data_IF_326565257631
#
_entry.id   IF_326565257631
#
_cell.length_a   1.000
_cell.length_b   1.000
_cell.length_c   1.000
_cell.angle_alpha   90.00
_cell.angle_beta   90.00
_cell.angle_gamma   90.00
#
_symmetry.space_group_name_H-M   'P 1'
#
loop_
_entity.id
_entity.type
_entity.pdbx_description
1 polymer ?
#
# COMPACT_ATOMS: atom_id res chain seq x y z
N UNK A 1 -14.68 -25.67 2.83
CA UNK A 1 -13.13 -24.71 2.74
C UNK A 1 -13.54 -23.28 3.17
N UNK A 2 -13.09 -22.45 4.25
CA UNK A 2 -12.94 -21.66 4.99
C UNK A 2 -12.94 -20.33 4.36
N UNK A 3 -11.82 -19.69 3.42
CA UNK A 3 -11.15 -18.57 2.71
C UNK A 3 -12.09 -18.91 1.47
N UNK A 4 -12.29 -17.96 0.85
CA UNK A 4 -13.09 -17.38 -1.02
C UNK A 4 -11.58 -16.63 -1.48
N UNK A 5 -11.39 -15.83 -0.79
CA UNK A 5 -10.28 -15.31 -1.77
C UNK A 5 -9.36 -14.22 -0.63
N UNK A 6 -8.65 -13.60 -0.97
CA UNK A 6 -8.12 -12.47 -0.57
C UNK A 6 -8.72 -11.19 -0.71
N UNK A 7 -9.42 -10.52 0.18
CA UNK A 7 -10.06 -9.18 -0.12
C UNK A 7 -9.35 -8.49 -0.96
N UNK A 8 -8.47 -7.85 0.20
CA UNK A 8 -7.70 -6.30 0.56
C UNK A 8 -6.80 -6.53 1.38
N UNK A 9 -5.96 -5.44 1.39
CA UNK A 9 -5.45 -5.50 2.31
C UNK A 9 -5.32 -3.76 2.68
N UNK A 10 -5.21 -3.33 3.86
CA UNK A 10 -5.73 -2.04 4.13
C UNK A 10 -4.73 -1.23 4.76
N UNK A 11 -4.14 -0.03 4.65
CA UNK A 11 -2.88 0.53 4.47
C UNK A 11 -3.12 1.80 5.61
N UNK A 12 -3.00 2.30 6.65
CA UNK A 12 -3.42 3.30 6.99
C UNK A 12 -2.75 4.55 6.87
N UNK A 13 -3.16 5.64 6.66
CA UNK A 13 -2.28 6.35 6.23
C UNK A 13 -2.71 8.16 6.79
N UNK A 14 -1.70 8.78 6.83
CA UNK A 14 -2.23 10.58 7.10
C UNK A 14 -2.55 11.33 6.56
N UNK A 15 -2.10 11.14 4.62
CA UNK A 15 -2.50 12.26 3.69
C UNK A 15 -2.83 11.29 2.94
N UNK A 16 -4.24 11.33 2.33
CA UNK A 16 -5.03 10.16 1.36
C UNK A 16 -5.16 10.35 -0.12
N UNK A 17 -4.63 12.62 0.01
CA UNK A 17 -4.32 12.45 -1.43
C UNK A 17 -3.03 12.08 -2.42
N UNK A 18 -2.20 11.94 -1.02
CA UNK A 18 -0.68 12.04 -1.36
C UNK A 18 -1.15 10.20 -1.84
N UNK A 19 -1.45 9.20 -1.02
CA UNK A 19 -1.44 7.69 -1.12
C UNK A 19 -2.29 7.46 -2.61
N UNK A 20 -3.13 8.01 -2.79
CA UNK A 20 -3.92 7.94 -3.72
C UNK A 20 -3.17 8.02 -5.00
N UNK A 21 -2.41 9.52 -5.49
CA UNK A 21 -1.03 9.57 -6.27
C UNK A 21 -0.28 8.69 -6.55
N UNK A 22 0.83 8.08 -5.12
CA UNK A 22 1.37 7.08 -5.26
C UNK A 22 1.00 5.86 -5.78
N UNK A 23 0.10 5.28 -5.77
CA UNK A 23 -0.67 3.94 -6.07
C UNK A 23 -1.58 4.30 -7.21
N UNK A 24 -1.35 5.42 -7.91
CA UNK A 24 -2.00 5.92 -8.94
C UNK A 24 -0.71 6.06 -10.24
N UNK A 25 0.04 6.47 -9.62
CA UNK A 25 1.37 6.51 -10.74
C UNK A 25 1.90 4.85 -10.54
N UNK A 26 1.73 3.82 -9.61
CA UNK A 26 2.29 2.56 -9.60
C UNK A 26 1.07 1.90 -10.73
N UNK A 27 0.06 2.16 -11.05
CA UNK A 27 -0.48 1.58 -12.12
C UNK A 27 -2.29 0.81 -11.71
N UNK A 28 -2.43 1.31 -10.23
CA UNK A 28 -3.52 0.72 -9.85
C UNK A 28 -4.64 2.24 -10.40
N UNK A 29 -5.78 1.70 -9.82
CA UNK A 29 -7.03 2.34 -10.25
C UNK A 29 -7.99 2.90 -9.24
N UNK A 30 -8.98 4.08 -9.23
CA UNK A 30 -9.52 4.08 -8.06
C UNK A 30 -10.91 3.09 -8.35
N UNK A 31 -11.42 2.58 -7.33
CA UNK A 31 -12.46 1.42 -7.27
C UNK A 31 -13.87 2.01 -6.36
N UNK A 32 -13.53 2.86 -5.55
CA UNK A 32 -14.87 3.27 -5.05
C UNK A 32 -13.92 4.20 -3.89
N UNK A 33 -14.79 4.89 -2.98
CA UNK A 33 -14.71 5.82 -1.96
C UNK A 33 -15.64 5.97 -1.36
N UNK A 34 -15.62 6.14 0.03
CA UNK A 34 -16.78 6.37 1.29
C UNK A 34 -15.71 6.72 2.62
N UNK A 35 -17.13 7.85 2.90
CA UNK A 35 -16.74 8.05 4.73
C UNK A 35 -17.50 7.22 5.07
N UNK A 36 -17.27 6.70 6.95
CA UNK A 36 -17.67 5.42 6.80
C UNK A 36 -17.85 5.89 8.56
N UNK A 37 -19.11 5.88 9.36
CA UNK A 37 -18.89 6.19 10.72
C UNK A 37 -20.11 5.67 11.60
N UNK A 38 -21.04 5.28 12.43
CA UNK A 38 -21.34 4.76 13.14
C UNK A 38 -21.22 3.49 14.00
N UNK A 39 -21.99 3.05 14.61
CA UNK A 39 -22.10 2.15 15.85
C UNK A 39 -21.36 1.02 15.55
N UNK A 40 -21.61 0.53 14.01
CA UNK A 40 -21.03 -0.86 13.42
C UNK A 40 -19.76 -0.61 12.94
N UNK A 41 -19.18 0.73 12.64
CA UNK A 41 -18.06 0.69 12.58
C UNK A 41 -16.90 0.99 13.73
N UNK A 42 -17.64 1.11 14.73
CA UNK A 42 -17.08 1.25 16.03
C UNK A 42 -17.02 0.05 16.61
N UNK A 43 -17.77 -0.97 16.57
CA UNK A 43 -18.22 -2.35 17.09
C UNK A 43 -16.75 -3.22 16.40
N UNK A 44 -16.47 -2.83 14.86
CA UNK A 44 -15.46 -4.23 14.56
C UNK A 44 -14.37 -3.61 14.69
N UNK A 45 -13.93 -1.95 14.83
CA UNK A 45 -12.74 -1.69 15.17
C UNK A 45 -12.17 -1.78 16.53
N UNK A 46 -13.23 -1.73 17.50
CA UNK A 46 -12.97 -1.71 19.09
C UNK A 46 -12.22 -0.04 19.33
N UNK A 47 -13.39 0.63 18.86
CA UNK A 47 -13.28 2.20 19.19
C UNK A 47 -14.24 2.39 19.05
N UNK A 48 -13.97 3.89 19.71
CA UNK A 48 -14.83 4.60 19.91
C UNK A 48 -15.35 5.84 19.06
N UNK A 49 -16.37 6.44 18.32
CA UNK A 49 -16.37 7.84 17.91
C UNK A 49 -15.67 7.30 16.18
N UNK A 50 -15.20 6.51 15.20
CA UNK A 50 -14.81 6.27 14.31
C UNK A 50 -15.54 6.98 12.96
N UNK A 51 -14.42 7.83 12.11
CA UNK A 51 -15.06 8.44 11.49
C UNK A 51 -13.83 8.00 10.36
N UNK A 52 -14.30 7.73 9.73
CA UNK A 52 -13.03 7.07 8.39
C UNK A 52 -13.15 7.45 6.89
N UNK A 53 -12.33 8.09 6.24
CA UNK A 53 -12.15 8.05 4.65
C UNK A 53 -11.86 7.04 4.28
N UNK A 54 -12.31 6.36 3.56
CA UNK A 54 -11.47 4.71 2.46
C UNK A 54 -11.59 5.35 0.94
N UNK A 55 -10.84 5.00 0.39
CA UNK A 55 -10.14 4.46 -0.91
C UNK A 55 -10.16 3.20 -1.60
N UNK A 56 -10.52 2.44 -2.09
CA UNK A 56 -10.19 1.23 -2.81
C UNK A 56 -9.29 1.80 -4.13
N UNK A 57 -8.36 0.94 -4.04
CA UNK A 57 -7.77 0.99 -5.19
C UNK A 57 -7.31 -0.66 -5.64
N UNK A 58 -7.38 -0.72 -7.39
CA UNK A 58 -7.28 -1.75 -7.78
C UNK A 58 -5.96 -1.73 -8.83
N UNK A 59 -5.97 -3.22 -9.03
CA UNK A 59 -4.29 -3.51 -9.86
C UNK A 59 -5.33 -3.57 -11.52
N UNK A 60 -4.99 -3.43 -12.64
CA UNK A 60 -5.15 -3.80 -14.08
C UNK A 60 -5.74 -4.69 -14.42
N UNK A 61 -5.40 -6.08 -13.70
CA UNK A 61 -5.70 -7.26 -13.69
C UNK A 61 -7.16 -7.73 -12.93
N UNK A 62 -7.86 -6.42 -11.88
CA UNK A 62 -9.02 -6.50 -10.82
C UNK A 62 -8.39 -7.49 -9.76
N UNK A 63 -7.45 -7.96 -9.73
CA UNK A 63 -7.53 -9.31 -8.69
C UNK A 63 -6.75 -8.58 -7.61
N UNK A 64 -5.92 -7.76 -7.51
CA UNK A 64 -5.32 -6.92 -6.27
C UNK A 64 -5.89 -5.94 -6.16
N UNK A 65 -6.00 -5.59 -4.86
CA UNK A 65 -6.78 -4.73 -4.19
C UNK A 65 -6.10 -4.19 -2.90
N UNK A 66 -6.08 -2.83 -2.69
CA UNK A 66 -5.81 -1.80 -1.27
C UNK A 66 -7.03 -1.41 -0.97
N UNK A 67 -6.78 -1.12 0.50
CA UNK A 67 -7.50 -0.05 1.00
C UNK A 67 -7.17 0.48 1.62
N UNK A 68 -7.04 2.03 1.15
CA UNK A 68 -6.63 3.32 1.70
C UNK A 68 -7.26 3.94 2.35
N UNK A 69 -6.59 3.94 4.06
CA UNK A 69 -8.02 4.83 5.50
C UNK A 69 -7.22 5.88 5.85
N UNK A 70 -7.92 7.05 6.01
CA UNK A 70 -7.66 7.60 7.23
C UNK A 70 -8.54 7.88 7.88
N UNK A 71 -7.92 8.13 9.30
CA UNK A 71 -9.13 7.95 10.36
C UNK A 71 -8.85 9.45 10.69
N UNK A 72 -10.33 10.27 10.70
CA UNK A 72 -10.65 11.69 11.02
C UNK A 72 -10.71 11.71 12.07
N UNK A 73 -11.41 10.49 13.01
CA UNK A 73 -10.72 10.31 14.40
C UNK A 73 -11.18 8.94 15.18
N UNK A 74 -10.91 8.01 15.36
CA UNK A 74 -9.61 8.83 16.77
C UNK A 74 -8.20 9.50 16.23
N UNK A 75 -7.70 9.90 16.73
CA UNK A 75 -6.17 10.54 16.09
C UNK A 75 -5.44 8.98 16.15
N UNK A 76 -5.05 9.36 14.95
CA UNK A 76 -3.43 8.51 14.40
C UNK A 76 -2.41 8.34 15.64
N UNK A 77 -2.45 6.49 15.15
CA UNK A 77 -1.35 6.31 15.87
C UNK A 77 -0.14 5.88 15.24
N UNK A 78 1.02 6.80 15.44
CA UNK A 78 2.32 6.85 14.71
C UNK A 78 3.07 5.50 15.52
N UNK A 79 3.74 4.46 15.15
CA UNK A 79 4.63 3.36 15.18
C UNK A 79 6.07 4.33 15.15
N UNK A 80 7.29 3.55 16.45
CA UNK A 80 8.47 4.15 15.92
C UNK A 80 8.83 2.84 15.91
N UNK A 81 10.23 3.05 15.03
CA UNK A 81 10.29 4.02 14.37
C UNK A 81 9.24 4.09 13.26
N UNK A 82 9.12 5.39 12.71
CA UNK A 82 8.27 5.41 11.30
C UNK A 82 8.43 4.78 9.76
N UNK A 83 9.82 4.78 9.94
CA UNK A 83 9.98 3.78 8.61
C UNK A 83 11.08 3.09 9.39
N UNK A 84 10.44 1.86 9.53
CA UNK A 84 10.60 0.91 10.00
C UNK A 84 11.39 -0.02 8.97
N UNK A 85 12.83 -0.72 9.47
CA UNK A 85 13.48 -1.54 8.71
C UNK A 85 12.98 -2.72 8.01
N UNK A 86 13.23 -3.35 7.44
CA UNK A 86 12.61 -4.85 6.19
C UNK A 86 12.41 -5.48 7.28
N UNK A 87 13.41 -5.98 8.39
CA UNK A 87 13.27 -7.26 9.04
C UNK A 87 12.85 -6.85 10.55
N UNK A 88 11.87 -5.89 10.70
CA UNK A 88 10.87 -5.75 12.05
C UNK A 88 9.54 -6.43 11.54
N UNK A 89 8.81 -6.85 12.77
CA UNK A 89 8.21 -7.69 13.08
C UNK A 89 6.67 -7.24 12.03
N UNK A 90 5.59 -7.96 11.69
CA UNK A 90 4.67 -7.79 10.93
C UNK A 90 4.44 -7.65 9.81
N UNK A 91 3.52 -7.18 9.12
CA UNK A 91 3.30 -6.99 7.74
C UNK A 91 4.01 -6.15 7.17
N UNK A 92 5.19 -6.56 6.28
CA UNK A 92 6.04 -5.27 5.77
C UNK A 92 6.22 -4.75 4.45
N UNK A 93 5.41 -5.60 3.80
CA UNK A 93 5.67 -5.49 1.85
C UNK A 93 4.25 -5.68 1.74
N UNK A 94 4.53 -5.26 0.08
CA UNK A 94 2.48 -6.00 -0.75
C UNK A 94 3.63 -5.74 -2.07
N UNK A 95 3.83 -6.89 -2.61
CA UNK A 95 4.68 -7.23 -4.17
C UNK A 95 3.83 -6.56 -4.87
N UNK A 96 4.06 -6.09 -5.93
CA UNK A 96 3.61 -5.94 -7.57
C UNK A 96 4.65 -6.27 -8.43
N UNK A 97 3.96 -7.27 -9.02
CA UNK A 97 4.79 -7.47 -10.62
C UNK A 97 4.65 -6.01 -11.63
N UNK A 98 5.75 -5.66 -12.31
CA UNK A 98 5.68 -4.98 -13.16
C UNK A 98 6.06 -5.01 -14.52
N UNK A 99 5.60 -4.59 -15.72
CA UNK A 99 6.83 -4.29 -16.83
C UNK A 99 7.99 -4.17 -16.62
N UNK A 100 8.75 -3.14 -16.03
CA UNK A 100 9.72 -2.79 -15.95
C UNK A 100 9.96 -1.78 -14.59
N UNK A 101 10.66 -2.63 -13.64
CA UNK A 101 11.41 -1.99 -12.38
C UNK A 101 11.75 -0.63 -12.57
N UNK A 102 12.83 -0.50 -13.54
CA UNK A 102 13.77 0.78 -13.47
C UNK A 102 12.80 2.11 -14.36
N UNK A 103 11.51 1.84 -14.92
CA UNK A 103 10.83 2.70 -15.14
C UNK A 103 9.41 3.33 -14.57
N UNK A 104 9.06 2.29 -13.57
CA UNK A 104 8.25 2.33 -12.06
C UNK A 104 8.81 3.00 -11.25
N UNK A 105 10.04 2.48 -10.67
CA UNK A 105 11.53 3.29 -9.76
C UNK A 105 11.37 4.34 -10.40
N UNK A 106 11.24 5.12 -11.65
CA UNK A 106 11.39 6.75 -11.90
C UNK A 106 9.98 7.09 -11.52
N UNK A 107 8.91 6.67 -12.10
CA UNK A 107 7.83 6.87 -11.50
C UNK A 107 7.21 7.63 -10.00
N UNK A 108 7.10 6.57 -9.17
CA UNK A 108 7.39 6.25 -7.95
C UNK A 108 8.13 7.46 -7.40
N UNK A 109 10.01 7.95 -7.60
CA UNK A 109 10.77 8.50 -7.41
C UNK A 109 10.25 9.99 -7.30
N UNK A 110 9.70 10.64 -8.30
CA UNK A 110 8.99 11.62 -9.07
C UNK A 110 7.30 11.67 -7.94
N UNK A 111 7.25 10.49 -7.36
CA UNK A 111 5.90 11.06 -6.22
C UNK A 111 6.63 10.74 -4.92
N UNK A 112 7.55 11.07 -4.89
CA UNK A 112 8.49 10.93 -3.29
C UNK A 112 8.63 9.66 -2.67
N UNK A 113 8.75 8.76 -3.55
CA UNK A 113 9.25 7.55 -2.89
C UNK A 113 10.73 7.37 -3.02
N UNK A 114 11.61 6.56 -2.21
CA UNK A 114 12.76 5.91 -2.10
C UNK A 114 13.15 4.83 -2.01
N UNK A 115 14.35 4.04 -3.09
CA UNK A 115 14.42 2.74 -2.55
C UNK A 115 15.11 2.55 -1.15
N UNK A 116 14.84 1.42 -0.38
CA UNK A 116 15.31 1.01 0.43
C UNK A 116 16.57 0.24 0.29
N UNK A 117 16.70 -0.44 -0.85
CA UNK A 117 18.25 -0.82 -0.76
C UNK A 117 18.51 -0.46 -2.50
N UNK A 118 18.63 -1.44 -3.26
CA UNK A 118 19.28 -1.24 -4.60
C UNK A 118 18.15 -2.31 -5.22
N UNK A 119 17.94 -1.72 -6.71
CA UNK A 119 17.29 -2.94 -7.69
C UNK A 119 18.60 -3.73 -8.03
N UNK A 120 18.31 -5.10 -7.49
CA UNK A 120 18.83 -6.48 -7.88
C UNK A 120 17.95 -7.37 -9.02
N UNK A 121 19.42 -8.40 -9.86
CA UNK A 121 18.61 -9.07 -10.43
C UNK A 121 19.04 -10.43 -9.88
N UNK A 122 17.93 -11.40 -9.95
CA UNK A 122 18.29 -12.54 -9.78
C UNK A 122 18.29 -13.35 -10.85
N UNK A 123 19.22 -13.85 -11.12
CA UNK A 123 19.58 -14.83 -12.67
C UNK A 123 19.10 -14.23 -13.77
N UNK A 124 18.74 -15.22 -14.89
CA UNK A 124 17.91 -14.09 -15.78
C UNK A 124 16.25 -14.51 -15.46
N UNK A 125 16.03 -14.31 -14.21
CA UNK A 125 14.18 -14.58 -13.53
C UNK A 125 13.98 -13.01 -13.41
N UNK A 126 14.35 -12.15 -12.38
CA UNK A 126 13.57 -10.89 -11.97
C UNK A 126 14.61 -10.13 -12.18
N UNK A 127 14.40 -8.85 -11.82
CA UNK A 127 14.16 -8.13 -11.07
C UNK A 127 13.92 -7.11 -10.21
N UNK A 128 14.50 -6.50 -9.54
CA UNK A 128 13.43 -6.70 -7.48
C UNK A 128 13.99 -5.39 -7.44
N UNK A 129 13.18 -4.95 -6.56
CA UNK A 129 13.56 -3.68 -5.43
C UNK A 129 12.32 -3.45 -4.45
N UNK A 130 12.80 -2.72 -3.19
CA UNK A 130 12.03 -2.58 -2.25
C UNK A 130 12.03 -0.58 -2.30
N UNK A 131 10.64 -0.28 -2.33
CA UNK A 131 10.57 1.24 -2.43
C UNK A 131 10.04 1.60 -1.02
N UNK A 132 10.22 3.15 -0.88
CA UNK A 132 9.60 3.29 0.79
C UNK A 132 7.98 4.37 -0.40
N UNK A 133 7.01 3.55 0.82
CA UNK A 133 5.68 3.88 0.00
C UNK A 133 5.04 4.86 0.85
N UNK A 134 3.91 5.17 0.74
CA UNK A 134 3.02 5.64 1.82
C UNK A 134 3.19 5.24 3.16
N UNK A 135 2.93 6.24 4.25
CA UNK A 135 2.97 5.34 5.51
C UNK A 135 4.26 4.72 6.03
N UNK A 136 5.43 4.91 5.15
CA UNK A 136 6.55 4.07 5.70
C UNK A 136 6.48 2.52 4.86
N UNK A 137 5.37 2.21 4.40
CA UNK A 137 5.30 0.61 4.10
C UNK A 137 6.44 0.25 2.79
N UNK A 138 6.83 -0.98 2.95
CA UNK A 138 7.93 -1.26 1.96
C UNK A 138 6.72 -1.99 0.60
N UNK A 139 7.07 -0.86 -0.75
CA UNK A 139 6.35 -2.05 -1.66
C UNK A 139 7.20 -2.35 -2.79
N UNK A 140 7.22 -3.36 -3.12
CA UNK A 140 8.36 -4.46 -3.49
C UNK A 140 7.91 -4.51 -4.93
N UNK A 141 8.52 -4.39 -6.47
CA UNK A 141 8.41 -4.51 -7.31
C UNK A 141 9.57 -5.56 -7.72
N UNK A 142 8.71 -6.41 -8.81
CA UNK A 142 9.55 -7.71 -9.66
C UNK A 142 8.92 -7.30 -11.15
N UNK A 143 10.28 -7.40 -11.12
CA UNK A 143 9.64 -7.75 -13.12
C UNK A 143 10.37 -8.83 -13.58
N UNK A 144 9.24 -9.61 -14.62
CA UNK A 144 9.64 -10.80 -14.67
C UNK A 144 10.61 -10.74 -16.14
N UNK A 145 11.54 -11.61 -16.02
CA UNK A 145 12.49 -11.42 -17.58
C UNK A 145 12.78 -12.51 -18.19
N UNK A 146 11.59 -13.65 -17.89
CA UNK A 146 10.91 -14.78 -18.71
C UNK A 146 9.88 -14.78 -19.79
#
# INVERSE_FOLDING_TARGET
MTIKRLDHVSVVVDDLAAAIAFFTALGMTREGEASVEGPWVDRINGLEGVQVDIVMMRTPDGHGRLELTKFRNPELVEIEPAIAPPNTLGLRSVMFTVESVDDTVARLRANGAELVGEVAQYEDKYRLCYMRGPAGIIVALAEELF
#
